data_IF_706036773459
#
_entry.id   IF_706036773459
#
_cell.length_a   1.000
_cell.length_b   1.000
_cell.length_c   1.000
_cell.angle_alpha   90.00
_cell.angle_beta   90.00
_cell.angle_gamma   90.00
#
_symmetry.space_group_name_H-M   'P 1'
#
loop_
_entity.id
_entity.type
_entity.pdbx_description
1 polymer ?
#
# COMPACT_ATOMS: atom_id res chain seq x y z
N UNK A 1 -3.59 -1.85 14.23
CA UNK A 1 -3.09 -1.72 12.46
C UNK A 1 -2.43 -0.17 12.52
N UNK A 2 -1.52 -0.02 11.92
CA UNK A 2 -0.93 1.16 11.42
C UNK A 2 -1.51 2.21 10.71
N UNK A 3 -1.21 3.44 10.60
CA UNK A 3 -2.34 3.98 9.83
C UNK A 3 -1.95 3.60 8.15
N UNK A 4 -0.73 3.37 7.84
CA UNK A 4 -0.08 2.85 6.89
C UNK A 4 -1.11 1.31 6.15
N UNK A 5 -1.64 1.47 7.23
CA UNK A 5 -2.86 -0.35 6.90
C UNK A 5 -3.71 0.33 5.85
N UNK A 6 -4.18 1.30 5.89
CA UNK A 6 -4.90 2.02 4.74
C UNK A 6 -4.69 1.82 3.27
N UNK A 7 -3.34 1.72 3.24
CA UNK A 7 -2.73 1.97 1.85
C UNK A 7 -2.74 0.64 1.52
N UNK A 8 -2.88 -0.62 2.26
CA UNK A 8 -2.11 -2.19 2.26
C UNK A 8 -3.46 -3.02 2.05
N UNK A 9 -4.60 -2.83 3.33
CA UNK A 9 -6.02 -3.39 3.36
C UNK A 9 -6.72 -2.38 4.44
N UNK A 10 -7.23 -1.67 3.97
CA UNK A 10 -7.85 -0.62 4.73
C UNK A 10 -8.90 -1.24 5.83
N UNK A 11 -9.37 -2.82 5.72
CA UNK A 11 -10.42 -4.13 5.94
C UNK A 11 -9.55 -4.00 7.67
N UNK A 12 -7.77 -3.79 7.94
CA UNK A 12 -7.08 -4.15 8.96
C UNK A 12 -7.53 -2.71 9.97
N UNK A 13 -8.36 -1.35 9.76
CA UNK A 13 -8.40 0.05 10.42
C UNK A 13 -9.34 -0.40 11.50
N UNK A 14 -10.82 -0.72 11.80
CA UNK A 14 -11.87 -1.11 12.49
C UNK A 14 -11.02 -2.03 13.71
N UNK A 15 -10.06 -2.68 13.48
CA UNK A 15 -9.36 -3.10 14.73
C UNK A 15 -7.88 -2.27 15.32
N UNK A 16 -8.01 -1.14 14.78
CA UNK A 16 -6.80 -0.01 15.08
C UNK A 16 -7.15 -0.13 16.89
N UNK A 17 -6.52 -0.01 17.72
CA UNK A 17 -6.66 0.70 19.23
C UNK A 17 -6.96 2.09 19.30
N UNK A 18 -6.29 2.69 18.48
CA UNK A 18 -6.54 4.36 18.30
C UNK A 18 -7.80 4.56 17.74
N UNK A 19 -8.66 5.77 17.90
CA UNK A 19 -9.40 6.43 17.20
C UNK A 19 -9.21 7.15 15.92
N UNK A 20 -8.05 8.04 15.83
CA UNK A 20 -7.48 8.43 14.79
C UNK A 20 -6.05 8.21 14.46
N UNK A 21 -5.11 8.09 13.67
CA UNK A 21 -4.17 8.24 13.00
C UNK A 21 -3.87 8.80 11.62
N UNK A 22 -2.91 9.46 12.00
CA UNK A 22 -1.67 10.20 10.75
C UNK A 22 -0.77 9.71 10.69
N UNK A 23 -0.19 9.82 9.49
CA UNK A 23 1.14 9.73 9.08
C UNK A 23 1.78 9.89 8.14
N UNK A 24 2.89 10.57 8.21
CA UNK A 24 3.70 10.91 6.79
C UNK A 24 4.84 10.14 6.35
N UNK A 25 5.28 9.61 4.85
CA UNK A 25 6.45 8.77 5.45
C UNK A 25 7.05 9.45 3.85
N UNK A 26 8.38 9.64 3.94
CA UNK A 26 9.38 10.09 3.00
C UNK A 26 10.17 9.17 2.32
N UNK A 27 10.58 8.47 1.05
CA UNK A 27 10.89 7.47 0.69
C UNK A 27 12.11 7.79 -0.53
N UNK A 28 13.63 8.33 -0.44
CA UNK A 28 14.14 8.80 -1.49
C UNK A 28 14.50 7.42 -2.35
N UNK A 29 14.53 7.54 -4.16
CA UNK A 29 14.57 6.71 -4.66
C UNK A 29 16.05 6.71 -5.41
N UNK A 30 16.79 6.05 -5.30
CA UNK A 30 18.52 5.80 -6.26
C UNK A 30 18.78 7.42 -6.40
N UNK A 31 19.18 7.39 -4.63
CA UNK A 31 19.65 8.85 -4.38
C UNK A 31 20.76 9.55 -5.33
N UNK A 32 21.61 8.21 -5.38
CA UNK A 32 22.66 8.39 -6.07
C UNK A 32 23.11 8.97 -7.58
N UNK A 33 21.81 7.94 -7.88
CA UNK A 33 21.67 8.20 -9.86
C UNK A 33 20.64 9.17 -10.19
N UNK A 34 19.65 9.41 -9.42
CA UNK A 34 18.64 10.33 -9.74
C UNK A 34 18.36 11.29 -8.80
N UNK A 35 19.16 12.40 -8.02
CA UNK A 35 18.70 13.28 -7.39
C UNK A 35 17.43 14.03 -7.40
N UNK A 36 16.55 14.11 -6.32
CA UNK A 36 15.16 14.54 -6.37
C UNK A 36 13.77 13.63 -6.49
N UNK A 37 14.77 12.53 -6.76
CA UNK A 37 13.38 11.38 -7.05
C UNK A 37 13.00 10.75 -5.83
N UNK A 38 11.79 11.12 -5.20
CA UNK A 38 11.19 10.36 -4.12
C UNK A 38 10.02 10.20 -4.42
N UNK A 39 9.51 9.13 -3.53
CA UNK A 39 7.58 8.81 -3.18
C UNK A 39 7.60 9.19 -1.45
N UNK A 40 6.93 10.77 -1.62
CA UNK A 40 6.00 11.29 -0.78
C UNK A 40 4.53 10.07 -0.68
N UNK A 41 4.28 10.00 1.06
CA UNK A 41 2.88 9.48 0.96
C UNK A 41 2.72 9.94 2.57
N UNK A 42 1.23 10.36 2.48
CA UNK A 42 -0.02 10.52 3.44
C UNK A 42 -0.86 9.57 3.81
N UNK A 43 -1.40 8.98 4.69
CA UNK A 43 -2.60 8.74 4.88
C UNK A 43 -2.70 9.17 7.08
N UNK A 44 -4.40 9.18 6.52
CA UNK A 44 -5.18 9.13 7.50
C UNK A 44 -6.75 8.31 7.87
N UNK A 45 -6.68 8.08 9.16
CA UNK A 45 -7.97 7.11 9.25
C UNK A 45 -9.09 8.45 10.57
N UNK A 46 -9.70 7.71 10.61
CA UNK A 46 -10.63 7.89 11.60
C UNK A 46 -11.76 6.95 11.76
N UNK A 47 -11.82 6.56 13.17
CA UNK A 47 -13.05 5.67 13.30
C UNK A 47 -14.40 6.31 14.47
N UNK A 48 -15.02 6.56 13.82
CA UNK A 48 -16.12 6.99 14.37
C UNK A 48 -16.64 6.23 15.52
N UNK A 49 -16.66 4.99 15.69
CA UNK A 49 -17.22 3.47 16.27
C UNK A 49 -15.87 2.72 16.55
N UNK A 50 -16.46 1.58 17.55
CA UNK A 50 -15.88 0.42 17.32
C UNK A 50 -15.35 -0.22 16.32
N UNK A 51 -16.37 0.25 15.54
CA UNK A 51 -16.84 -1.38 14.01
C UNK A 51 -16.55 -0.24 12.81
N UNK A 52 -16.22 1.02 12.74
CA UNK A 52 -16.43 1.04 11.69
C UNK A 52 -14.86 2.23 11.10
N UNK A 53 -14.71 2.33 9.98
CA UNK A 53 -13.53 3.44 9.75
C UNK A 53 -13.46 3.76 8.50
N UNK A 54 -13.02 5.02 8.69
CA UNK A 54 -12.66 5.80 7.12
C UNK A 54 -11.68 6.17 7.17
N UNK A 55 -10.63 6.27 5.80
CA UNK A 55 -9.36 6.20 5.76
C UNK A 55 -9.14 7.30 4.37
N UNK A 56 -7.99 8.23 4.32
CA UNK A 56 -7.77 9.10 3.04
C UNK A 56 -6.46 8.75 3.13
N UNK A 57 -5.84 8.90 1.58
CA UNK A 57 -4.26 8.77 1.63
C UNK A 57 -4.10 9.50 0.57
N UNK A 58 -2.31 10.05 0.03
CA UNK A 58 -2.26 10.52 -1.03
C UNK A 58 -0.85 9.94 -0.95
N UNK A 59 -0.75 10.06 -2.80
CA UNK A 59 0.90 9.31 -2.49
C UNK A 59 1.25 10.41 -4.01
N UNK A 60 2.65 10.69 -3.97
CA UNK A 60 3.32 11.21 -4.44
C UNK A 60 4.68 10.85 -5.14
N UNK A 61 5.05 10.37 -6.30
CA UNK A 61 5.68 9.93 -6.95
C UNK A 61 6.59 11.02 -7.93
N UNK A 62 7.82 11.69 -7.55
CA UNK A 62 8.47 12.76 -8.53
C UNK A 62 9.81 11.92 -8.92
N UNK A 63 10.00 12.23 -10.01
CA UNK A 63 11.25 11.52 -10.48
C UNK A 63 12.03 12.86 -11.36
N UNK A 64 13.11 12.36 -10.68
CA UNK A 64 14.41 13.55 -11.61
C UNK A 64 13.98 13.84 -13.17
N UNK A 65 13.84 15.10 -13.16
CA UNK A 65 13.69 15.74 -14.23
C UNK A 65 14.65 16.08 -15.20
N UNK A 66 14.61 15.67 -16.42
CA UNK A 66 15.52 15.90 -17.51
C UNK A 66 15.66 16.61 -18.37
N UNK A 67 16.54 17.39 -18.78
CA UNK A 67 16.54 18.56 -19.95
C UNK A 67 16.68 17.74 -21.55
N UNK A 68 15.46 18.76 -22.11
CA UNK A 68 14.95 18.03 -23.32
C UNK A 68 16.11 18.92 -24.45
N UNK A 69 16.76 18.66 -25.17
CA UNK A 69 17.50 19.26 -26.18
C UNK A 69 16.88 19.26 -27.59
N UNK A 70 17.13 20.05 -28.28
CA UNK A 70 16.96 19.95 -29.70
C UNK A 70 18.75 19.15 -30.05
N UNK A 71 18.58 19.05 -31.71
CA UNK A 71 19.60 17.86 -32.27
C UNK A 71 21.17 18.84 -32.03
N UNK A 72 21.04 20.50 -31.80
CA UNK A 72 22.42 21.32 -32.15
C UNK A 72 22.65 21.39 -30.77
N UNK A 73 21.65 20.38 -29.60
CA UNK A 73 22.43 20.68 -28.43
C UNK A 73 22.08 21.41 -27.14
N UNK A 74 20.43 22.63 -27.80
CA UNK A 74 19.77 24.13 -27.36
C UNK A 74 18.93 23.47 -26.49
N UNK A 75 19.09 23.75 -25.26
CA UNK A 75 18.25 23.03 -24.41
C UNK A 75 16.93 23.98 -24.38
N UNK A 76 15.89 22.97 -25.12
CA UNK A 76 14.43 23.58 -24.90
C UNK A 76 13.54 23.74 -23.70
N UNK A 77 13.62 22.79 -22.63
CA UNK A 77 12.88 22.88 -21.33
C UNK A 77 13.48 21.68 -20.43
N UNK A 78 12.44 21.94 -19.64
CA UNK A 78 13.01 20.49 -18.51
C UNK A 78 11.44 19.78 -18.36
N UNK A 79 12.34 18.53 -18.11
CA UNK A 79 10.68 17.61 -18.49
C UNK A 79 10.72 17.34 -16.56
N UNK A 80 9.64 17.30 -15.86
CA UNK A 80 9.42 16.59 -14.22
C UNK A 80 8.53 15.70 -14.55
N UNK A 81 9.00 14.42 -15.05
CA UNK A 81 7.69 13.52 -14.48
C UNK A 81 7.46 13.10 -13.14
N UNK A 82 6.06 13.12 -12.97
CA UNK A 82 5.32 13.04 -11.67
C UNK A 82 4.04 11.94 -11.73
N UNK A 83 4.23 11.28 -10.76
CA UNK A 83 2.55 10.47 -10.81
C UNK A 83 2.08 10.83 -9.19
N UNK A 84 0.66 10.89 -8.98
CA UNK A 84 0.01 10.94 -8.01
C UNK A 84 -1.05 10.08 -7.82
N UNK A 85 -1.57 9.44 -6.76
CA UNK A 85 -2.69 8.89 -6.40
C UNK A 85 -3.42 9.55 -4.72
N UNK A 86 -4.77 9.54 -5.05
CA UNK A 86 -5.47 9.60 -4.15
C UNK A 86 -6.50 8.94 -3.78
N UNK A 87 -6.83 7.93 -2.86
CA UNK A 87 -7.41 7.22 -2.02
C UNK A 87 -8.13 7.76 -1.24
N UNK A 88 -9.40 7.38 -1.21
CA UNK A 88 -10.52 6.95 0.25
C UNK A 88 -11.10 6.07 0.47
N UNK A 89 -10.91 5.57 1.83
CA UNK A 89 -11.35 4.21 1.89
C UNK A 89 -12.17 4.33 3.20
N UNK A 90 -13.25 2.92 3.11
CA UNK A 90 -14.35 3.10 3.82
C UNK A 90 -13.91 1.30 4.62
N UNK A 91 -14.09 1.33 6.05
CA UNK A 91 -13.99 -0.52 6.44
C UNK A 91 -14.85 -0.74 7.40
N UNK A 92 -15.62 -1.81 7.60
CA UNK A 92 -16.54 -2.18 8.59
C UNK A 92 -16.31 -3.81 9.56
N UNK A 93 -16.60 -3.64 10.28
CA UNK A 93 -16.45 -4.88 10.76
C UNK A 93 -18.02 -5.59 11.00
N UNK A 94 -17.92 -6.87 10.03
CA UNK A 94 -19.49 -7.38 9.65
C UNK A 94 -19.72 -8.36 10.54
N UNK A 95 -18.90 -9.14 10.91
CA UNK A 95 -18.71 -10.53 12.11
C UNK A 95 -17.79 -10.32 13.41
N UNK A 96 -17.60 -10.77 14.43
CA UNK A 96 -17.02 -10.96 15.04
C UNK A 96 -15.52 -11.53 14.51
N UNK A 97 -14.58 -10.80 15.06
CA UNK A 97 -13.25 -10.59 13.88
C UNK A 97 -13.18 -10.49 12.57
N UNK A 98 -13.85 -10.16 11.98
CA UNK A 98 -14.29 -9.83 10.82
C UNK A 98 -14.44 -8.65 9.94
N UNK A 99 -13.96 -8.43 9.21
CA UNK A 99 -14.06 -6.89 8.46
C UNK A 99 -13.50 -6.81 7.33
N UNK A 100 -14.65 -5.73 6.41
CA UNK A 100 -14.13 -6.16 5.02
C UNK A 100 -14.17 -4.12 4.88
N UNK A 101 -13.64 -4.28 3.53
CA UNK A 101 -13.27 -3.00 3.51
C UNK A 101 -13.59 -2.33 1.70
N UNK A 102 -13.53 -0.96 1.36
CA UNK A 102 -13.58 -1.09 -0.23
C UNK A 102 -12.85 0.48 -0.06
N UNK A 103 -11.90 0.53 -0.95
CA UNK A 103 -11.31 2.07 -1.32
C UNK A 103 -11.45 2.53 -2.64
N UNK A 104 -12.24 3.57 -2.82
CA UNK A 104 -11.79 4.35 -4.43
C UNK A 104 -10.31 4.75 -4.73
N UNK A 105 -9.84 4.87 -5.68
CA UNK A 105 -8.29 5.46 -6.39
C UNK A 105 -8.73 6.17 -7.37
N UNK A 106 -7.88 7.53 -7.14
CA UNK A 106 -7.97 8.12 -8.13
C UNK A 106 -6.33 8.56 -8.36
N UNK A 107 -5.69 8.24 -10.29
CA UNK A 107 -4.43 8.07 -10.13
C UNK A 107 -3.97 9.00 -11.53
N UNK A 108 -3.38 10.12 -11.73
CA UNK A 108 -2.96 11.03 -12.31
C UNK A 108 -1.24 10.42 -12.66
N UNK A 109 -1.14 10.21 -13.98
CA UNK A 109 0.09 10.25 -14.44
C UNK A 109 1.17 11.09 -15.14
N UNK A 110 2.03 11.88 -15.01
CA UNK A 110 2.47 12.86 -16.13
C UNK A 110 4.01 12.59 -16.31
N UNK A 111 4.40 11.85 -17.75
CA UNK A 111 5.19 11.36 -17.93
C UNK A 111 6.66 12.31 -18.20
N UNK A 112 6.16 14.04 -18.67
CA UNK A 112 6.26 14.99 -19.51
C UNK A 112 6.49 14.78 -20.79
N UNK A 113 6.67 13.32 -21.49
CA UNK A 113 6.91 13.28 -22.47
C UNK A 113 5.75 12.56 -23.75
N UNK A 114 4.28 12.88 -22.99
CA UNK A 114 2.85 12.06 -23.78
C UNK A 114 2.20 13.09 -22.85
N UNK A 115 0.76 12.64 -23.32
CA UNK A 115 0.11 13.41 -22.35
C UNK A 115 -0.29 13.18 -20.95
N UNK A 116 -0.97 14.03 -20.14
CA UNK A 116 -1.56 13.58 -18.77
C UNK A 116 -2.25 12.04 -19.50
N UNK A 117 -2.16 11.43 -18.42
CA UNK A 117 -3.11 10.00 -18.02
C UNK A 117 -3.44 9.86 -16.56
N UNK A 118 -4.83 9.79 -16.87
CA UNK A 118 -5.75 9.52 -15.58
C UNK A 118 -6.64 8.82 -15.69
N UNK A 119 -6.96 7.75 -14.29
CA UNK A 119 -8.07 6.56 -14.39
C UNK A 119 -8.63 6.51 -12.66
N UNK A 120 -9.52 5.87 -12.83
CA UNK A 120 -9.90 5.55 -11.37
C UNK A 120 -9.73 3.85 -11.12
N UNK A 121 -9.75 3.54 -9.81
CA UNK A 121 -9.53 1.94 -9.85
C UNK A 121 -10.29 1.91 -8.27
N UNK A 122 -10.42 0.72 -8.16
CA UNK A 122 -11.16 0.00 -6.80
C UNK A 122 -10.16 -0.77 -6.23
N UNK A 123 -10.20 -0.87 -4.65
CA UNK A 123 -9.93 -2.39 -4.04
C UNK A 123 -10.87 -2.86 -3.41
N UNK A 124 -10.91 -3.86 -3.07
CA UNK A 124 -11.64 -4.62 -2.24
C UNK A 124 -11.03 -5.23 -0.96
N UNK A 125 -11.19 -5.18 -0.11
CA UNK A 125 -10.47 -5.79 1.39
C UNK A 125 -11.24 -6.76 2.32
N UNK A 126 -10.63 -8.23 2.50
CA UNK A 126 -11.43 -8.45 3.85
C UNK A 126 -10.07 -9.05 4.71
N UNK A 127 -10.70 -9.06 6.03
CA UNK A 127 -9.38 -8.99 6.85
C UNK A 127 -10.11 -9.99 8.32
N UNK A 128 -9.86 -11.03 8.65
CA UNK A 128 -10.27 -11.37 9.55
C UNK A 128 -8.85 -12.06 10.93
N UNK A 129 -9.50 -11.64 12.14
CA UNK A 129 -8.42 -11.95 13.51
C UNK A 129 -9.34 -12.47 14.31
N UNK A 130 -8.99 -13.53 15.11
CA UNK A 130 -8.95 -14.59 15.86
C UNK A 130 -7.78 -14.91 17.19
N UNK A 131 -8.47 -14.61 18.14
CA UNK A 131 -7.80 -14.89 19.36
C UNK A 131 -8.12 -16.34 19.57
N UNK A 132 -6.75 -16.99 19.50
CA UNK A 132 -6.80 -18.94 19.57
C UNK A 132 -6.53 -18.96 21.40
N UNK A 133 -5.86 -18.27 21.79
CA UNK A 133 -5.50 -17.92 23.86
C UNK A 133 -5.34 -16.60 23.91
N UNK A 134 -4.89 -16.41 25.21
CA UNK A 134 -4.97 -14.76 26.04
C UNK A 134 -3.86 -13.93 24.82
N UNK A 135 -2.87 -14.88 24.94
CA UNK A 135 -1.22 -14.25 24.24
C UNK A 135 -1.05 -14.66 23.30
N UNK A 136 -2.39 -15.32 21.53
CA UNK A 136 -2.10 -16.14 21.03
C UNK A 136 -3.10 -15.21 20.25
N UNK A 137 -2.86 -14.98 18.93
CA UNK A 137 -3.60 -14.48 17.72
C UNK A 137 -2.91 -14.84 16.27
N UNK A 138 -4.14 -15.59 15.43
CA UNK A 138 -4.20 -15.38 14.05
C UNK A 138 -4.69 -14.61 13.38
N UNK A 139 -4.07 -13.93 12.39
CA UNK A 139 -4.81 -13.50 10.88
C UNK A 139 -4.68 -13.48 9.92
N UNK A 140 -5.67 -13.56 9.19
CA UNK A 140 -6.12 -13.38 7.93
C UNK A 140 -6.17 -12.35 7.19
N UNK A 141 -5.41 -11.93 5.91
CA UNK A 141 -6.10 -10.79 5.09
C UNK A 141 -6.34 -11.42 3.88
N UNK A 142 -6.96 -10.82 2.92
CA UNK A 142 -7.32 -11.26 1.39
C UNK A 142 -7.53 -9.52 1.06
N UNK A 143 -7.44 -9.52 -0.23
CA UNK A 143 -7.42 -8.01 -1.04
C UNK A 143 -7.60 -8.24 -2.68
N UNK A 144 -8.51 -7.90 -2.56
CA UNK A 144 -8.41 -7.27 -4.81
C UNK A 144 -7.99 -5.75 -4.84
N UNK A 145 -7.09 -5.52 -5.64
CA UNK A 145 -6.83 -4.46 -5.76
C UNK A 145 -6.22 -3.72 -7.11
N UNK A 146 -6.54 -2.44 -7.36
CA UNK A 146 -6.51 -1.54 -8.00
C UNK A 146 -7.09 -2.16 -9.91
N UNK A 147 -8.22 -2.95 -9.17
CA UNK A 147 -9.29 -3.09 -10.17
C UNK A 147 -10.04 -1.87 -11.12
N UNK A 148 -9.43 -1.67 -12.27
CA UNK A 148 -9.97 -0.33 -12.95
C UNK A 148 -9.17 0.25 -13.87
N UNK A 149 -9.92 1.04 -14.46
CA UNK A 149 -9.19 1.55 -16.02
C UNK A 149 -7.90 1.34 -16.22
N UNK A 150 -7.81 2.18 -17.77
CA UNK A 150 -6.20 1.75 -17.94
C UNK A 150 -5.94 3.99 -17.52
N UNK A 151 -4.91 4.33 -18.36
CA UNK A 151 -4.02 5.17 -18.25
C UNK A 151 -3.71 5.55 -19.16
N UNK A 152 -4.44 6.50 -20.45
CA UNK A 152 -4.46 6.94 -22.10
C UNK A 152 -4.04 7.72 -21.57
N UNK A 153 -2.43 7.76 -22.41
CA UNK A 153 -1.42 8.05 -22.96
C UNK A 153 -1.46 8.89 -23.80
N UNK A 154 -2.46 8.62 -24.48
CA UNK A 154 -2.39 9.23 -26.16
C UNK A 154 -2.02 8.59 -27.67
N UNK A 155 -0.44 8.16 -26.87
CA UNK A 155 -0.08 7.18 -27.90
C UNK A 155 -0.62 5.34 -27.69
N UNK A 156 -1.00 5.12 -26.74
CA UNK A 156 -1.59 3.84 -25.82
C UNK A 156 -2.16 3.57 -24.62
N UNK A 157 -2.62 2.88 -24.30
CA UNK A 157 -3.86 2.43 -22.74
C UNK A 157 -2.32 1.71 -22.24
N UNK A 158 -2.26 2.15 -20.98
CA UNK A 158 -1.89 1.29 -19.85
C UNK A 158 -2.48 0.83 -18.29
N UNK A 159 -3.17 -0.40 -18.38
CA UNK A 159 -3.42 -1.43 -17.44
C UNK A 159 -3.04 -1.02 -16.62
N UNK A 160 -3.29 -0.60 -15.48
CA UNK A 160 -3.39 -0.47 -13.97
C UNK A 160 -2.94 -2.04 -13.70
N UNK A 161 -2.27 -2.27 -12.40
CA UNK A 161 -1.83 -3.78 -11.84
C UNK A 161 -2.75 -4.25 -11.13
N UNK A 162 -3.95 -4.90 -11.68
CA UNK A 162 -4.83 -5.60 -11.11
C UNK A 162 -3.65 -7.30 -10.35
N UNK A 163 -4.14 -6.70 -9.12
CA UNK A 163 -3.46 -7.68 -8.01
C UNK A 163 -4.29 -8.29 -7.14
N UNK A 164 -4.32 -9.90 -6.84
CA UNK A 164 -4.46 -10.28 -5.50
C UNK A 164 -3.98 -10.82 -4.30
N UNK A 165 -4.11 -10.23 -3.01
CA UNK A 165 -3.13 -10.66 -2.04
C UNK A 165 -4.06 -11.69 -1.24
N UNK A 166 -3.33 -12.47 -0.45
CA UNK A 166 -3.69 -13.16 0.70
C UNK A 166 -2.23 -13.03 1.88
N UNK A 167 -2.51 -13.11 2.48
CA UNK A 167 -1.92 -13.02 4.00
C UNK A 167 -2.23 -13.83 4.80
N UNK A 168 -1.28 -14.61 5.77
CA UNK A 168 -1.24 -14.74 7.44
C UNK A 168 -0.60 -14.23 7.95
N UNK A 169 -1.09 -14.21 9.63
CA UNK A 169 0.09 -14.02 10.75
C UNK A 169 -0.53 -14.39 11.82
N UNK A 170 0.67 -14.87 12.54
CA UNK A 170 0.62 -15.58 14.02
C UNK A 170 1.24 -14.60 14.64
N UNK A 171 0.74 -14.26 15.72
CA UNK A 171 1.02 -13.41 17.24
C UNK A 171 0.79 -14.60 18.17
N UNK A 172 2.65 -15.24 18.41
CA UNK A 172 2.45 -15.69 19.83
C UNK A 172 3.11 -15.11 20.93
N UNK A 173 2.30 -14.71 21.97
CA UNK A 173 2.98 -14.17 23.03
C UNK A 173 3.95 -15.66 23.61
N UNK A 174 5.14 -15.67 23.95
CA UNK A 174 5.79 -16.99 24.67
C UNK A 174 6.02 -16.43 25.88
N UNK A 175 5.98 -15.50 26.54
CA UNK A 175 6.13 -14.96 28.21
C UNK A 175 5.83 -13.45 28.10
N UNK A 176 5.27 -12.96 29.70
CA UNK A 176 5.16 -11.53 28.91
C UNK A 176 6.35 -10.30 28.85
N UNK A 177 7.32 -11.04 28.90
CA UNK A 177 8.41 -10.20 27.75
C UNK A 177 8.82 -10.34 26.59
N UNK A 178 8.37 -12.00 26.06
CA UNK A 178 8.77 -11.94 24.87
C UNK A 178 7.71 -12.28 24.39
N UNK A 179 7.48 -11.91 22.80
CA UNK A 179 6.54 -12.36 21.52
C UNK A 179 7.28 -12.57 20.25
N UNK A 180 6.33 -13.58 19.58
CA UNK A 180 6.89 -13.98 18.43
C UNK A 180 5.90 -14.00 17.44
N UNK A 181 6.44 -12.85 16.42
CA UNK A 181 5.44 -12.42 15.28
C UNK A 181 5.91 -13.61 13.62
N UNK A 182 4.80 -14.48 13.24
CA UNK A 182 5.36 -14.68 12.09
C UNK A 182 4.10 -14.30 10.97
N UNK A 183 4.90 -13.89 9.97
CA UNK A 183 3.52 -13.85 8.41
C UNK A 183 4.38 -14.66 7.45
N UNK A 184 3.11 -14.89 6.55
CA UNK A 184 3.58 -15.06 5.09
C UNK A 184 2.38 -14.54 4.39
N UNK A 185 2.45 -13.77 3.36
CA UNK A 185 2.00 -13.24 2.07
C UNK A 185 2.14 -13.92 0.80
N UNK A 186 1.12 -13.89 0.02
CA UNK A 186 1.56 -14.19 -1.11
C UNK A 186 0.51 -13.40 -2.36
N UNK A 187 0.97 -12.67 -3.85
CA UNK A 187 0.71 -11.88 -4.37
C UNK A 187 0.74 -12.40 -5.99
N UNK A 188 -0.22 -12.33 -6.60
CA UNK A 188 -0.66 -12.53 -8.11
C UNK A 188 -1.24 -11.42 -9.04
N UNK A 189 -0.29 -11.04 -9.65
CA UNK A 189 -0.95 -9.98 -10.56
C UNK A 189 -1.70 -10.24 -11.60
N UNK A 190 -2.40 -10.06 -12.06
CA UNK A 190 -4.02 -10.19 -13.22
C UNK A 190 -3.63 -9.68 -14.19
N UNK A 191 -3.18 -8.28 -13.82
CA UNK A 191 -2.74 -7.51 -15.21
C UNK A 191 -2.21 -6.51 -15.01
N UNK A 192 -1.21 -5.99 -16.45
CA UNK A 192 -1.45 -6.20 -17.46
C UNK A 192 -1.51 -7.95 -18.16
N UNK A 193 -2.03 -8.43 -18.70
CA UNK A 193 -1.40 -10.18 -18.79
C UNK A 193 -0.22 -10.20 -19.21
N UNK A 194 0.79 -10.01 -20.25
CA UNK A 194 2.09 -9.99 -20.50
C UNK A 194 2.94 -9.82 -19.56
N UNK A 195 2.46 -8.90 -18.46
CA UNK A 195 3.59 -9.29 -16.76
C UNK A 195 2.59 -9.54 -15.50
N UNK A 196 1.62 -11.07 -15.83
CA UNK A 196 1.35 -11.79 -15.18
C UNK A 196 2.51 -12.47 -13.93
N UNK A 197 2.64 -12.52 -12.72
CA UNK A 197 4.03 -12.63 -11.99
C UNK A 197 3.00 -13.09 -10.42
N UNK A 198 3.73 -14.51 -9.99
CA UNK A 198 3.44 -14.50 -8.49
C UNK A 198 4.24 -14.37 -7.59
N UNK A 199 4.30 -13.62 -6.80
CA UNK A 199 5.32 -13.40 -5.45
C UNK A 199 5.22 -13.79 -4.25
N UNK A 200 5.74 -14.47 -3.39
CA UNK A 200 5.59 -14.65 -2.03
C UNK A 200 6.87 -14.29 -0.80
N UNK A 201 6.03 -13.48 0.28
CA UNK A 201 7.36 -13.27 1.00
C UNK A 201 6.73 -14.38 2.67
N UNK A 202 7.76 -14.08 3.27
CA UNK A 202 7.52 -14.98 4.53
C UNK A 202 8.33 -13.39 5.81
N UNK A 203 7.72 -13.39 6.78
CA UNK A 203 8.26 -12.69 7.41
C UNK A 203 8.37 -13.00 8.74
N UNK A 204 9.70 -12.57 10.04
CA UNK A 204 9.60 -13.08 11.13
C UNK A 204 9.68 -11.72 12.40
N UNK A 205 9.26 -11.72 13.53
CA UNK A 205 9.53 -10.45 14.36
C UNK A 205 9.65 -11.59 16.09
N UNK A 206 10.57 -11.11 16.30
CA UNK A 206 10.84 -11.37 17.58
C UNK A 206 11.01 -10.02 18.35
N UNK A 207 10.37 -10.26 19.56
CA UNK A 207 9.92 -8.76 20.61
C UNK A 207 10.36 -9.45 21.85
N UNK A 208 11.63 -8.65 22.29
CA UNK A 208 11.81 -9.19 23.58
C UNK A 208 11.89 -7.61 24.68
N UNK A 209 11.09 -8.06 26.18
CA UNK A 209 10.96 -6.81 27.29
C UNK A 209 10.22 -5.67 26.42
N UNK A 210 9.44 -5.75 25.70
CA UNK A 210 8.81 -4.54 24.96
C UNK A 210 9.80 -3.00 24.06
N UNK A 211 11.55 -3.30 24.13
CA UNK A 211 11.86 -2.82 24.07
C UNK A 211 12.64 -2.59 23.03
N UNK A 212 12.96 -4.01 22.56
CA UNK A 212 13.81 -4.71 20.94
C UNK A 212 13.39 -5.39 20.45
N UNK A 213 12.71 -5.10 18.82
CA UNK A 213 12.20 -6.12 18.11
C UNK A 213 13.78 -6.38 17.35
N UNK A 214 13.34 -7.45 16.79
CA UNK A 214 14.56 -8.10 15.71
C UNK A 214 13.69 -8.59 14.19
N UNK A 215 14.03 -8.55 13.37
CA UNK A 215 12.70 -8.55 11.81
C UNK A 215 13.95 -9.07 11.13
N UNK A 216 13.09 -10.09 10.43
CA UNK A 216 13.68 -10.59 9.33
C UNK A 216 12.88 -11.52 8.26
N UNK A 217 13.16 -10.94 7.05
CA UNK A 217 12.00 -11.48 6.00
C UNK A 217 12.89 -11.69 4.83
N UNK A 218 12.04 -12.45 3.93
CA UNK A 218 12.45 -12.89 2.54
C UNK A 218 11.41 -12.72 1.44
N UNK A 219 11.55 -12.00 0.25
CA UNK A 219 10.70 -12.28 -0.85
C UNK A 219 11.33 -12.45 -2.05
#
# INVERSE_FOLDING_TARGET
>A
AEVFSALRNAAQLPFSEERFGAGYSYLPWMRDLTPRTALHTAAVYFKPDGKQAVSASFRYFSQYGSERTDEEGNVLGRLEPHDMAFDIGYSRTVAEGLSVALTARYVRSEPGTADVAQTFAVDAGLFYRHAVAASHRVTFGFQAANVGGALDYGAGNRQLPWVLKAGAAAELGLSEAHGLTLTAETEYRLRPSELRAWSGSFGAEYRCFGILALRGGYR
#
